data_IF_117180939552
#
_entry.id   IF_117180939552
#
_cell.length_a   1.000
_cell.length_b   1.000
_cell.length_c   1.000
_cell.angle_alpha   90.00
_cell.angle_beta   90.00
_cell.angle_gamma   90.00
#
_symmetry.space_group_name_H-M   'P 1'
#
loop_
_entity.id
_entity.type
_entity.pdbx_description
1 polymer ?
#
# COMPACT_ATOMS: atom_id res chain seq x y z
N UNK A 1 -16.49 -22.77 0.65
CA UNK A 1 -18.12 -23.47 0.62
C UNK A 1 -18.25 -24.10 -0.71
N UNK A 2 -17.25 -24.03 -1.85
CA UNK A 2 -17.36 -24.39 -3.65
C UNK A 2 -16.33 -24.86 -4.19
N UNK A 3 -15.82 -26.00 -3.33
CA UNK A 3 -14.45 -26.06 -4.15
C UNK A 3 -14.25 -26.63 -5.99
N UNK A 4 -15.17 -27.21 -5.95
CA UNK A 4 -15.80 -27.33 -7.47
C UNK A 4 -15.92 -26.51 -8.36
N UNK A 5 -16.10 -25.21 -8.05
CA UNK A 5 -16.42 -23.70 -8.71
C UNK A 5 -14.85 -22.99 -8.95
N UNK A 6 -13.63 -23.54 -7.97
CA UNK A 6 -12.73 -22.71 -7.73
C UNK A 6 -11.92 -22.66 -8.94
N UNK A 7 -11.98 -23.85 -9.91
CA UNK A 7 -11.03 -23.52 -11.06
C UNK A 7 -11.71 -23.07 -11.80
N UNK A 8 -12.95 -23.04 -12.56
CA UNK A 8 -13.41 -21.69 -13.07
C UNK A 8 -13.50 -20.73 -12.87
N UNK A 9 -13.50 -20.41 -11.83
CA UNK A 9 -13.39 -19.02 -11.02
C UNK A 9 -11.61 -18.44 -11.33
N UNK A 10 -10.97 -19.07 -10.89
CA UNK A 10 -9.79 -18.42 -11.23
C UNK A 10 -9.47 -18.49 -12.49
N UNK A 11 -9.90 -19.28 -13.61
CA UNK A 11 -9.28 -19.11 -14.89
C UNK A 11 -10.12 -18.01 -15.70
N UNK A 12 -10.73 -17.33 -14.94
CA UNK A 12 -11.13 -15.67 -15.23
C UNK A 12 -9.86 -15.29 -15.52
N UNK A 13 -9.36 -15.09 -14.63
CA UNK A 13 -8.68 -13.86 -14.53
C UNK A 13 -7.10 -14.90 -15.35
N UNK A 14 -6.94 -14.21 -16.77
CA UNK A 14 -5.70 -14.77 -17.49
C UNK A 14 -4.49 -14.26 -17.21
N UNK A 15 -4.07 -13.32 -15.96
CA UNK A 15 -3.07 -12.81 -15.45
C UNK A 15 -2.53 -14.23 -14.97
N UNK A 16 -0.92 -14.49 -15.00
CA UNK A 16 -0.49 -14.91 -14.18
C UNK A 16 0.61 -14.76 -13.44
N UNK A 17 1.02 -14.66 -12.58
CA UNK A 17 2.22 -14.34 -11.43
C UNK A 17 3.08 -15.51 -11.10
N UNK A 18 4.56 -14.73 -11.43
CA UNK A 18 5.52 -15.98 -11.36
C UNK A 18 6.46 -15.69 -10.08
N UNK A 19 6.88 -16.44 -9.24
CA UNK A 19 7.68 -16.07 -7.76
C UNK A 19 8.96 -16.92 -7.95
N UNK A 20 10.05 -16.11 -7.38
CA UNK A 20 11.30 -16.43 -6.91
C UNK A 20 10.99 -16.70 -5.34
N UNK A 21 11.52 -17.85 -5.05
CA UNK A 21 11.77 -17.84 -3.46
C UNK A 21 13.04 -16.99 -3.16
N UNK A 22 12.42 -15.77 -1.97
CA UNK A 22 13.50 -14.61 -1.55
C UNK A 22 13.33 -14.87 0.16
N UNK A 23 14.93 -14.94 0.40
CA UNK A 23 14.86 -14.75 1.92
C UNK A 23 15.28 -13.53 2.66
N UNK A 24 15.24 -12.43 1.62
CA UNK A 24 16.03 -11.14 2.77
C UNK A 24 14.78 -10.16 2.80
N UNK A 25 14.92 -8.61 2.65
CA UNK A 25 14.15 -7.95 3.04
C UNK A 25 12.93 -7.70 1.76
N UNK A 26 12.02 -6.99 1.87
CA UNK A 26 10.76 -6.23 1.10
C UNK A 26 11.42 -5.09 0.31
N UNK A 27 11.36 -5.93 -1.12
CA UNK A 27 11.91 -5.23 -2.34
C UNK A 27 10.70 -3.90 -2.80
N UNK A 28 10.95 -2.91 -2.60
CA UNK A 28 9.75 -2.85 -4.00
C UNK A 28 10.14 -2.03 -5.84
N UNK A 29 9.57 -1.80 -5.65
CA UNK A 29 9.23 -1.41 -7.90
C UNK A 29 10.52 -0.77 -8.23
N UNK A 30 11.31 -0.07 -7.27
CA UNK A 30 12.52 0.65 -7.42
C UNK A 30 14.01 0.01 -6.97
N UNK A 31 13.81 -1.46 -6.56
CA UNK A 31 15.12 -2.10 -6.32
C UNK A 31 15.17 -2.27 -5.36
N UNK A 32 14.87 -1.17 -3.95
CA UNK A 32 15.10 -0.72 -2.76
C UNK A 32 14.07 -1.31 -1.75
N UNK A 33 14.49 -1.39 -0.58
CA UNK A 33 14.05 -1.84 0.88
C UNK A 33 12.99 -1.28 0.61
N UNK A 34 11.65 -1.91 1.44
CA UNK A 34 10.57 -1.07 1.55
C UNK A 34 10.78 -0.99 3.39
N UNK A 35 10.30 0.22 3.83
CA UNK A 35 10.28 0.77 5.06
C UNK A 35 8.48 0.37 5.38
N UNK A 36 8.72 0.11 6.87
CA UNK A 36 7.54 -0.15 7.17
C UNK A 36 6.83 0.92 7.70
N UNK A 37 5.60 1.52 6.82
CA UNK A 37 4.82 3.03 7.24
C UNK A 37 5.54 3.76 6.85
N UNK A 38 6.61 3.85 5.67
CA UNK A 38 7.14 4.76 4.83
C UNK A 38 7.09 4.82 3.68
N UNK A 39 6.79 3.63 3.05
CA UNK A 39 7.09 3.00 1.84
C UNK A 39 5.54 3.32 1.04
N UNK A 40 4.99 3.57 0.52
CA UNK A 40 4.01 3.56 -0.08
C UNK A 40 3.90 3.07 -1.65
N UNK A 41 2.95 2.94 -2.29
CA UNK A 41 2.97 2.54 -3.53
C UNK A 41 1.81 3.62 -4.70
N UNK A 42 2.24 4.03 -5.41
CA UNK A 42 1.15 5.13 -6.43
C UNK A 42 1.28 4.51 -7.77
N UNK A 43 0.50 5.35 -8.96
CA UNK A 43 0.66 5.24 -10.30
C UNK A 43 1.93 5.86 -10.39
N UNK A 44 2.60 5.28 -11.19
CA UNK A 44 3.80 5.96 -11.80
C UNK A 44 3.63 7.16 -12.63
N UNK A 45 2.56 6.90 -13.58
CA UNK A 45 1.88 7.65 -14.74
C UNK A 45 2.11 9.05 -14.43
N UNK A 46 1.53 9.18 -12.77
CA UNK A 46 1.22 10.62 -12.31
C UNK A 46 1.43 11.27 -11.35
N UNK A 47 2.12 9.72 -10.82
CA UNK A 47 3.55 10.66 -9.42
C UNK A 47 4.70 9.90 -9.62
N UNK A 48 5.73 10.70 -9.27
CA UNK A 48 7.11 10.62 -9.29
C UNK A 48 7.77 9.62 -8.78
N UNK A 49 8.48 8.18 -8.96
CA UNK A 49 8.98 7.19 -7.73
C UNK A 49 10.29 8.02 -7.26
N UNK A 50 10.44 7.84 -6.01
CA UNK A 50 11.07 8.33 -4.81
C UNK A 50 10.53 9.21 -4.42
N UNK A 51 9.15 10.11 -4.97
CA UNK A 51 9.03 10.96 -4.40
C UNK A 51 8.51 11.25 -2.98
N UNK A 52 9.13 12.51 -1.84
CA UNK A 52 8.44 12.63 -0.72
C UNK A 52 7.18 13.26 -0.35
N UNK A 53 6.96 12.17 0.00
CA UNK A 53 5.10 13.07 -0.02
C UNK A 53 4.70 13.00 2.22
N UNK A 54 3.92 13.53 2.07
CA UNK A 54 3.08 13.87 3.52
C UNK A 54 1.61 13.44 3.46
N UNK A 55 1.64 12.03 4.16
CA UNK A 55 0.10 11.60 4.16
C UNK A 55 -0.57 11.89 5.65
N UNK A 56 -2.13 11.65 5.17
CA UNK A 56 -3.00 11.93 6.44
C UNK A 56 -4.05 11.69 6.05
N UNK A 57 -4.27 10.61 7.06
CA UNK A 57 -5.02 8.92 6.39
C UNK A 57 -5.79 8.71 8.05
N UNK A 58 -6.49 8.22 8.32
CA UNK A 58 -7.11 7.30 9.77
C UNK A 58 -6.64 5.95 9.53
N UNK A 59 -6.26 5.41 10.20
CA UNK A 59 -5.65 4.24 10.43
C UNK A 59 -6.52 2.90 11.25
N UNK A 60 -6.79 1.65 10.87
CA UNK A 60 -7.42 0.74 12.29
C UNK A 60 -6.88 0.48 13.31
N UNK A 61 -7.56 0.77 14.09
CA UNK A 61 -6.64 0.05 15.81
C UNK A 61 -7.07 -1.03 15.58
N UNK A 62 -5.30 -1.41 16.04
CA UNK A 62 -5.11 -3.15 16.13
C UNK A 62 -5.81 -3.66 17.55
N UNK A 63 -5.68 -2.68 18.69
CA UNK A 63 -6.09 -2.67 20.25
C UNK A 63 -7.52 -2.60 20.39
N UNK A 64 -8.31 -2.39 19.23
CA UNK A 64 -10.00 -2.44 19.26
C UNK A 64 -10.58 -4.38 19.41
N UNK A 65 -10.73 -4.56 20.96
CA UNK A 65 -11.26 -5.85 21.16
C UNK A 65 -12.63 -5.29 21.10
N UNK A 66 -13.60 -4.71 20.57
CA UNK A 66 -14.72 -3.82 20.11
C UNK A 66 -14.75 -4.59 18.51
N UNK A 67 -16.40 -4.82 18.71
CA UNK A 67 -16.72 -5.43 17.45
C UNK A 67 -16.83 -3.92 16.28
N UNK A 68 -16.37 -2.82 16.39
CA UNK A 68 -16.89 -1.23 16.12
C UNK A 68 -15.32 -1.02 16.01
N UNK A 69 -15.31 -1.08 13.82
CA UNK A 69 -13.92 -0.86 13.18
C UNK A 69 -13.62 0.63 13.75
N UNK A 70 -12.83 0.61 15.05
CA UNK A 70 -12.28 2.27 15.49
C UNK A 70 -10.91 2.33 14.66
N UNK A 71 -10.98 3.67 14.38
CA UNK A 71 -9.35 4.36 13.54
C UNK A 71 -8.87 5.21 14.05
N UNK A 72 -7.91 5.49 13.93
CA UNK A 72 -7.24 6.64 14.88
C UNK A 72 -6.86 7.63 13.83
N UNK A 73 -6.25 9.09 14.29
CA UNK A 73 -5.61 9.91 12.92
C UNK A 73 -4.01 9.24 13.08
N UNK A 74 -3.91 9.29 11.76
CA UNK A 74 -2.53 8.61 11.56
C UNK A 74 -1.88 9.84 10.43
N UNK A 75 -0.85 10.34 10.34
CA UNK A 75 -0.06 11.21 9.07
C UNK A 75 1.43 10.84 9.33
N UNK A 76 1.99 11.42 8.62
CA UNK A 76 3.74 11.39 8.59
C UNK A 76 4.41 11.61 6.58
N UNK A 77 5.53 11.68 6.90
CA UNK A 77 6.32 12.09 5.84
C UNK A 77 6.24 10.34 5.19
N UNK A 78 6.50 9.65 4.11
CA UNK A 78 6.51 8.73 3.13
C UNK A 78 7.31 8.62 2.24
N UNK A 79 7.57 7.92 1.64
CA UNK A 79 8.31 7.72 -0.25
C UNK A 79 7.55 6.64 -1.05
N UNK A 80 7.04 7.36 -2.39
CA UNK A 80 6.84 6.70 -3.48
C UNK A 80 7.70 5.33 -4.13
N UNK A 81 8.08 4.30 -2.83
CA UNK A 81 8.86 3.37 -3.55
C UNK A 81 8.27 2.10 -4.38
N UNK A 82 7.29 1.93 -4.41
CA UNK A 82 6.85 0.72 -4.38
C UNK A 82 5.61 1.35 -5.75
N UNK A 83 5.19 0.15 -6.82
CA UNK A 83 3.91 0.38 -7.96
C UNK A 83 3.39 -0.73 -7.68
N UNK A 84 1.83 -0.65 -7.84
CA UNK A 84 1.04 -1.79 -7.97
C UNK A 84 0.01 -1.59 -9.17
N UNK A 85 -0.10 -2.84 -10.43
CA UNK A 85 -0.76 -3.13 -10.89
C UNK A 85 -2.43 -2.19 -10.58
N UNK A 86 -3.13 -2.70 -9.30
CA UNK A 86 -4.20 -2.31 -8.85
C UNK A 86 -4.09 -0.65 -8.62
N UNK A 87 -2.93 -0.14 -7.95
CA UNK A 87 -2.90 1.08 -7.94
C UNK A 87 -2.57 1.82 -8.91
N UNK A 88 -3.67 2.50 -9.66
CA UNK A 88 -4.41 3.40 -10.68
C UNK A 88 -4.66 4.74 -10.19
N UNK A 89 -4.54 6.16 -11.03
CA UNK A 89 -5.36 7.02 -11.37
C UNK A 89 -4.72 8.17 -9.85
N UNK A 90 -5.26 9.19 -9.79
CA UNK A 90 -4.43 10.20 -8.91
C UNK A 90 -5.18 10.14 -6.89
N UNK A 91 -6.32 9.66 -7.03
CA UNK A 91 -7.13 9.00 -5.41
C UNK A 91 -6.64 7.55 -5.08
N UNK A 92 -5.64 6.98 -5.47
CA UNK A 92 -5.54 5.69 -4.69
C UNK A 92 -3.79 5.78 -4.46
N UNK A 93 -3.60 5.50 -3.06
CA UNK A 93 -2.51 4.78 -2.17
C UNK A 93 -2.15 3.65 -1.97
N UNK A 94 -1.45 2.97 -1.66
CA UNK A 94 -1.12 1.76 -1.16
C UNK A 94 -0.03 2.34 0.27
N UNK A 95 -0.71 1.28 1.14
CA UNK A 95 0.47 1.83 2.69
C UNK A 95 1.25 0.68 2.68
N UNK A 96 2.55 0.02 2.41
CA UNK A 96 2.99 -0.73 3.14
C UNK A 96 3.73 -0.91 4.91
N UNK A 97 2.34 -1.16 5.22
CA UNK A 97 2.64 -1.54 7.03
C UNK A 97 4.06 -2.99 7.16
N UNK A 98 4.73 -2.88 6.59
CA UNK A 98 5.28 -4.10 7.03
C UNK A 98 4.84 -5.35 6.94
N UNK A 99 5.44 -6.80 7.53
CA UNK A 99 5.26 -8.20 7.71
C UNK A 99 4.51 -8.86 8.68
N UNK A 100 3.43 -9.80 8.81
CA UNK A 100 3.12 -10.57 10.11
C UNK A 100 1.63 -10.08 10.60
N UNK A 101 0.69 -10.83 11.25
CA UNK A 101 -0.55 -10.81 11.76
C UNK A 101 -0.91 -9.02 12.07
N UNK A 102 -0.32 -8.25 12.16
CA UNK A 102 -0.88 -6.74 12.80
C UNK A 102 -0.84 -6.01 11.64
N UNK A 103 0.58 -6.17 10.87
CA UNK A 103 0.25 -5.47 9.46
C UNK A 103 -0.73 -5.79 8.56
N UNK A 104 -0.83 -7.09 8.44
CA UNK A 104 -1.57 -7.90 7.33
C UNK A 104 -3.47 -7.38 7.96
N UNK A 105 -3.78 -7.60 9.27
CA UNK A 105 -4.97 -6.96 10.04
C UNK A 105 -5.15 -5.08 9.50
N UNK A 106 -4.20 -4.29 9.98
CA UNK A 106 -4.50 -2.98 9.35
C UNK A 106 -4.56 -2.97 7.93
N UNK A 107 -3.55 -3.70 7.14
CA UNK A 107 -3.88 -3.65 5.65
C UNK A 107 -5.09 -4.00 4.94
N UNK A 108 -5.43 -5.51 5.76
CA UNK A 108 -7.23 -5.57 5.18
C UNK A 108 -8.17 -4.50 5.62
N UNK A 109 -8.41 -3.95 6.74
CA UNK A 109 -9.36 -2.64 7.04
C UNK A 109 -8.87 -1.76 6.52
N UNK A 110 -7.57 -1.37 6.03
CA UNK A 110 -7.89 0.15 5.50
C UNK A 110 -8.37 0.42 4.46
N UNK A 111 -8.97 1.17 4.40
CA UNK A 111 -9.95 1.19 2.76
C UNK A 111 -10.58 3.04 3.80
N UNK A 112 -9.72 3.99 3.76
CA UNK A 112 -10.43 4.80 4.49
C UNK A 112 -10.02 6.33 3.67
N UNK A 113 -10.92 7.25 3.78
CA UNK A 113 -10.39 8.57 2.44
C UNK A 113 -9.42 9.04 3.41
N UNK A 114 -8.08 9.10 2.76
CA UNK A 114 -7.14 10.46 3.30
C UNK A 114 -6.74 11.70 2.23
N UNK A 115 -5.34 11.96 2.85
CA UNK A 115 -4.73 13.26 1.86
C UNK A 115 -3.30 13.01 1.68
N UNK A 116 -2.88 12.82 0.18
CA UNK A 116 -1.76 12.90 -0.40
C UNK A 116 -0.66 14.32 -0.56
N UNK A 117 0.07 14.98 -0.30
CA UNK A 117 0.73 16.19 -0.17
C UNK A 117 1.94 15.87 -0.59
N UNK A 118 2.44 15.94 -2.15
CA UNK A 118 4.00 16.33 -2.68
C UNK A 118 4.71 17.14 -2.51
N UNK A 119 5.90 17.08 -1.91
CA UNK A 119 6.80 18.25 -1.49
C UNK A 119 7.73 18.39 -2.81
N UNK A 120 7.03 19.29 -3.22
CA UNK A 120 8.34 20.20 -4.54
C UNK A 120 9.24 21.15 -3.90
N UNK A 121 10.05 21.03 -4.64
CA UNK A 121 11.16 22.05 -4.46
C UNK A 121 10.51 23.71 -4.84
N UNK A 122 10.88 24.32 -4.09
CA UNK A 122 10.42 25.64 -4.89
C UNK A 122 11.68 26.32 -5.31
N UNK A 123 11.17 26.63 -6.65
CA UNK A 123 12.24 27.37 -7.65
C UNK A 123 12.72 28.45 -7.54
N UNK A 124 14.32 28.25 -7.40
CA UNK A 124 14.86 29.51 -6.97
C UNK A 124 14.85 30.66 -7.53
N UNK A 125 14.20 31.02 -8.74
CA UNK A 125 14.28 31.96 -9.78
C UNK A 125 13.25 32.90 -8.99
#
# INVERSE_FOLDING_TARGET
EHPDRLRPYLNRNERYTFFRIWKGEMIGSLGLQLIPERSIATDKQIFPSGALSYIVTPIPSVNSSEKTEKTIPWSRFVLTQDEGVAIRGPHRVDIFFGTGAQAELIASHLKHPGKLYYLIVKDSS
#
